data_IF_506813933283
#
_entry.id   IF_506813933283
#
_cell.length_a   1.000
_cell.length_b   1.000
_cell.length_c   1.000
_cell.angle_alpha   90.00
_cell.angle_beta   90.00
_cell.angle_gamma   90.00
#
_symmetry.space_group_name_H-M   'P 1'
#
loop_
_entity.id
_entity.type
_entity.pdbx_description
1 polymer ?
#
# COMPACT_ATOMS: atom_id res chain seq x y z
N UNK A 1 8.57 15.77 -14.72
CA UNK A 1 9.47 16.29 -15.68
C UNK A 1 10.74 15.01 -16.57
N UNK A 2 10.75 14.06 -15.93
CA UNK A 2 11.64 12.89 -16.30
C UNK A 2 10.40 12.32 -17.72
N UNK A 3 9.66 11.69 -17.45
CA UNK A 3 8.68 11.18 -18.33
C UNK A 3 8.42 11.72 -19.66
N UNK A 4 8.09 13.48 -19.49
CA UNK A 4 7.64 14.52 -20.28
C UNK A 4 8.66 14.44 -21.75
N UNK A 5 9.94 14.21 -20.89
CA UNK A 5 11.39 14.56 -22.12
C UNK A 5 11.44 13.01 -22.78
N UNK A 6 11.25 12.02 -22.39
CA UNK A 6 10.82 10.55 -22.66
C UNK A 6 9.62 10.45 -23.71
N UNK A 7 8.87 11.68 -24.01
CA UNK A 7 7.92 11.19 -24.78
C UNK A 7 6.42 10.64 -23.91
N UNK A 8 6.63 10.07 -23.08
CA UNK A 8 5.98 9.20 -21.98
C UNK A 8 5.13 10.24 -21.03
N UNK A 9 3.90 9.73 -20.60
CA UNK A 9 2.89 10.94 -19.80
C UNK A 9 2.70 9.37 -18.31
N UNK A 10 2.30 9.45 -17.26
CA UNK A 10 1.73 9.04 -16.32
C UNK A 10 0.19 9.09 -16.02
N UNK A 11 -0.39 8.35 -15.99
CA UNK A 11 -2.08 8.12 -15.75
C UNK A 11 -2.73 8.05 -14.68
N UNK A 12 -3.28 8.71 -14.16
CA UNK A 12 -3.68 8.22 -12.66
C UNK A 12 -5.29 7.23 -13.17
N UNK A 13 -4.58 5.86 -12.65
CA UNK A 13 -6.06 4.86 -12.92
C UNK A 13 -6.66 4.37 -11.85
N UNK A 14 -6.00 4.17 -10.44
CA UNK A 14 -6.85 4.07 -9.05
C UNK A 14 -6.05 4.90 -8.05
N UNK A 15 -6.87 5.18 -6.86
CA UNK A 15 -6.54 4.82 -5.67
C UNK A 15 -6.61 3.84 -4.77
N UNK A 16 -5.40 3.27 -3.63
CA UNK A 16 -5.83 2.54 -2.98
C UNK A 16 -5.28 2.98 -1.70
N UNK A 17 -6.15 2.04 -0.66
CA UNK A 17 -5.70 2.38 0.85
C UNK A 17 -4.76 1.51 1.15
N UNK A 18 -3.55 1.82 1.93
CA UNK A 18 -2.21 1.63 2.90
C UNK A 18 -2.62 1.67 4.04
N UNK A 19 -1.81 0.41 4.67
CA UNK A 19 -2.41 0.74 6.56
C UNK A 19 -1.59 -0.54 7.68
N UNK A 20 -1.82 0.20 8.80
CA UNK A 20 -1.15 -1.10 9.21
C UNK A 20 -2.38 -2.84 9.40
N UNK A 21 -2.27 -3.87 8.87
CA UNK A 21 -2.75 -5.05 9.38
C UNK A 21 -2.08 -5.42 10.35
N UNK A 22 -3.22 -5.68 11.29
CA UNK A 22 -3.06 -6.36 12.51
C UNK A 22 -3.92 -8.01 12.47
N UNK A 23 -3.39 -8.26 13.84
CA UNK A 23 -4.16 -9.69 14.06
C UNK A 23 -6.14 -9.55 13.94
N UNK A 24 -6.58 -9.88 13.82
CA UNK A 24 -8.00 -10.20 13.98
C UNK A 24 -8.63 -9.89 15.73
N UNK A 25 -9.27 -8.85 15.66
CA UNK A 25 -9.69 -8.24 16.55
C UNK A 25 -8.97 -7.09 17.17
N UNK A 26 -7.95 -7.16 16.67
CA UNK A 26 -6.82 -5.93 16.91
C UNK A 26 -6.50 -5.88 18.52
N UNK A 27 -6.15 -7.78 19.07
CA UNK A 27 -5.60 -7.52 20.80
C UNK A 27 -4.61 -6.81 21.01
N UNK A 28 -4.01 -5.85 20.67
CA UNK A 28 -2.59 -4.93 20.86
C UNK A 28 -3.09 -4.29 20.49
N UNK A 29 -4.34 -3.30 20.27
CA UNK A 29 -4.90 -2.06 20.42
C UNK A 29 -4.07 -1.14 19.30
N UNK A 30 -3.46 -1.52 18.14
CA UNK A 30 -2.28 -0.59 17.50
C UNK A 30 -3.55 0.61 16.95
N UNK A 31 -3.32 1.09 16.85
CA UNK A 31 -4.21 2.47 16.45
C UNK A 31 -3.32 3.52 15.50
N UNK A 32 -2.03 3.46 15.27
CA UNK A 32 -1.06 4.69 14.56
C UNK A 32 0.22 4.15 14.49
N UNK A 33 0.70 4.69 13.89
CA UNK A 33 2.24 4.24 13.41
C UNK A 33 3.05 3.99 14.31
N UNK A 34 2.99 5.02 15.34
CA UNK A 34 4.10 4.81 16.95
C UNK A 34 4.03 3.71 17.91
N UNK A 35 2.85 2.87 17.26
CA UNK A 35 2.30 1.60 18.67
C UNK A 35 3.11 0.63 18.09
N UNK A 36 3.81 0.58 16.69
CA UNK A 36 4.66 -0.38 15.97
C UNK A 36 6.03 -0.63 17.10
N UNK A 37 6.67 0.75 17.66
CA UNK A 37 7.41 0.57 19.02
C UNK A 37 7.31 0.16 20.15
N UNK A 38 6.34 -0.30 20.19
CA UNK A 38 5.82 -0.92 21.86
C UNK A 38 6.26 -1.98 21.74
N UNK A 39 7.39 -2.54 22.98
CA UNK A 39 7.85 -4.18 23.42
C UNK A 39 7.10 -4.58 22.42
N UNK A 40 6.21 -4.90 23.44
CA UNK A 40 5.05 -6.11 23.03
C UNK A 40 4.54 -6.10 21.75
N UNK A 41 4.84 -5.48 20.56
CA UNK A 41 4.42 -5.88 19.21
C UNK A 41 5.50 -6.37 18.16
N UNK A 42 5.14 -7.45 17.18
CA UNK A 42 6.00 -8.15 16.80
C UNK A 42 5.74 -7.71 15.19
N UNK A 43 6.54 -7.12 14.83
CA UNK A 43 6.24 -5.95 13.35
C UNK A 43 6.94 -7.04 12.37
N UNK A 44 6.07 -7.79 10.86
CA UNK A 44 6.94 -8.21 9.95
C UNK A 44 6.78 -6.85 8.99
N UNK A 45 7.88 -6.75 7.67
CA UNK A 45 8.41 -6.22 6.86
C UNK A 45 8.07 -6.65 5.56
N UNK A 46 7.79 -5.61 4.67
CA UNK A 46 8.37 -6.00 3.01
C UNK A 46 9.72 -5.75 2.87
N UNK A 47 10.05 -6.90 2.07
CA UNK A 47 11.48 -6.50 1.33
C UNK A 47 11.49 -4.86 1.03
N UNK A 48 13.35 -5.03 1.01
CA UNK A 48 13.83 -3.14 0.77
C UNK A 48 13.40 -3.37 -0.98
N UNK A 49 13.45 -2.15 -1.30
CA UNK A 49 12.71 -2.09 -2.68
C UNK A 49 11.26 -2.42 -2.93
N UNK A 50 10.28 -2.48 -2.05
CA UNK A 50 9.06 -2.94 -2.13
C UNK A 50 8.48 -1.23 -1.75
N UNK A 51 7.58 -1.06 -2.72
CA UNK A 51 6.64 0.57 -2.48
C UNK A 51 5.75 0.68 -1.26
N UNK A 52 5.08 -0.31 -0.46
CA UNK A 52 5.31 -0.77 0.69
C UNK A 52 6.27 -0.54 1.83
N UNK A 53 7.18 -0.49 1.61
CA UNK A 53 8.61 -0.44 2.55
C UNK A 53 8.94 0.88 2.52
N UNK A 54 8.85 1.08 1.44
CA UNK A 54 9.47 2.43 0.85
C UNK A 54 8.35 3.71 1.76
N UNK A 55 6.82 3.64 1.47
CA UNK A 55 6.31 4.38 2.51
C UNK A 55 6.54 4.23 4.00
N UNK A 56 6.91 2.90 4.47
CA UNK A 56 6.94 2.77 6.25
C UNK A 56 7.86 3.95 6.10
N UNK A 57 9.15 3.49 5.62
CA UNK A 57 10.32 4.36 5.94
C UNK A 57 9.75 5.70 5.65
N UNK A 58 9.27 6.61 4.82
CA UNK A 58 8.89 8.06 4.34
C UNK A 58 7.62 8.41 5.73
N UNK A 59 7.07 6.88 6.28
CA UNK A 59 5.61 7.47 7.33
C UNK A 59 6.75 7.51 8.98
N UNK A 60 7.27 6.96 8.90
CA UNK A 60 8.61 6.54 10.00
C UNK A 60 9.06 7.58 10.09
N UNK A 61 10.35 8.10 9.31
CA UNK A 61 10.58 9.64 9.49
C UNK A 61 10.06 11.03 9.47
N UNK A 62 8.89 11.00 8.93
CA UNK A 62 7.66 12.48 9.18
C UNK A 62 7.57 11.86 10.18
N UNK A 63 7.25 11.24 11.34
CA UNK A 63 7.16 11.04 12.81
C UNK A 63 7.82 10.73 13.41
N UNK A 64 9.29 10.46 13.25
CA UNK A 64 10.57 10.68 14.10
C UNK A 64 10.58 9.21 14.86
N UNK A 65 9.83 8.08 13.96
CA UNK A 65 9.74 6.42 14.52
C UNK A 65 11.40 6.06 13.89
N UNK A 66 11.90 5.51 15.32
CA UNK A 66 13.16 4.77 14.64
C UNK A 66 13.19 3.73 14.39
N UNK A 67 13.99 3.05 13.80
CA UNK A 67 13.43 1.95 12.93
C UNK A 67 14.13 0.57 13.72
N UNK A 68 14.97 1.12 14.58
CA UNK A 68 15.45 -0.02 15.76
C UNK A 68 14.91 0.09 16.66
N UNK A 69 13.52 0.96 17.29
CA UNK A 69 13.04 0.66 18.27
C UNK A 69 11.44 -0.22 17.50
N UNK A 70 11.67 -0.70 16.49
CA UNK A 70 10.27 -1.69 16.03
C UNK A 70 11.09 -2.93 15.56
N UNK A 71 10.34 -3.65 17.04
CA UNK A 71 10.80 -5.31 17.09
C UNK A 71 10.50 -6.17 15.53
N UNK A 72 11.47 -6.43 14.93
CA UNK A 72 11.00 -7.10 13.60
C UNK A 72 11.20 -6.37 12.84
N UNK A 73 11.56 -5.05 12.94
CA UNK A 73 11.47 -3.99 11.84
C UNK A 73 12.57 -4.88 10.35
N UNK A 74 13.68 -5.47 10.80
CA UNK A 74 14.43 -6.49 9.65
C UNK A 74 14.02 -7.93 9.44
N UNK A 75 13.04 -8.09 9.56
CA UNK A 75 11.89 -9.39 9.42
C UNK A 75 11.48 -9.15 8.16
N UNK A 76 11.72 -9.56 6.99
CA UNK A 76 11.26 -9.22 5.18
C UNK A 76 10.53 -10.32 4.96
N UNK A 77 9.66 -10.14 4.37
CA UNK A 77 8.39 -11.27 3.40
C UNK A 77 8.39 -10.46 1.96
N UNK A 78 8.66 -11.40 1.42
CA UNK A 78 8.69 -10.84 -0.18
C UNK A 78 7.19 -10.56 -1.24
N UNK A 79 5.71 -10.92 -0.19
CA UNK A 79 4.88 -10.82 -0.78
C UNK A 79 3.79 -10.24 -0.33
N UNK A 80 2.74 -9.53 -0.14
CA UNK A 80 1.88 -8.89 0.28
C UNK A 80 1.44 -10.12 1.10
N UNK A 81 0.93 -11.11 0.79
CA UNK A 81 0.15 -12.30 1.03
C UNK A 81 1.11 -13.20 2.14
N UNK A 82 2.85 -13.30 1.85
CA UNK A 82 3.59 -13.52 2.87
C UNK A 82 3.55 -12.77 4.28
N UNK A 83 3.29 -11.56 4.16
CA UNK A 83 3.06 -10.97 5.62
C UNK A 83 2.01 -10.72 6.23
N UNK A 84 0.75 -11.23 5.52
CA UNK A 84 -0.21 -11.34 5.96
C UNK A 84 -0.60 -12.79 6.74
N UNK A 85 -0.07 -13.05 5.94
CA UNK A 85 0.00 -15.04 6.37
C UNK A 85 1.18 -15.24 7.73
N UNK A 86 1.75 -14.08 7.71
CA UNK A 86 2.71 -14.49 8.96
C UNK A 86 1.64 -14.06 10.33
N UNK A 87 0.90 -12.75 10.14
CA UNK A 87 0.19 -12.26 11.27
C UNK A 87 -0.87 -13.49 11.44
N UNK A 88 -1.17 -13.95 10.31
CA UNK A 88 -2.52 -15.24 10.67
C UNK A 88 -2.28 -16.62 11.46
N UNK A 89 -0.87 -16.53 11.25
CA UNK A 89 -0.45 -17.83 12.14
C UNK A 89 0.01 -17.10 13.20
N UNK A 90 0.26 -15.73 13.56
CA UNK A 90 0.62 -15.58 15.13
C UNK A 90 1.89 -15.26 15.14
N UNK A 91 2.78 -15.48 14.02
CA UNK A 91 4.43 -15.10 14.20
C UNK A 91 4.40 -13.91 13.78
N UNK A 92 3.77 -13.06 13.36
CA UNK A 92 4.09 -11.70 13.53
C UNK A 92 2.62 -10.79 14.21
N UNK A 93 1.98 -9.51 14.71
CA UNK A 93 1.59 -8.56 15.32
C UNK A 93 0.49 -8.28 14.09
N UNK A 94 1.81 -7.19 13.66
CA UNK A 94 1.51 -6.00 12.87
C UNK A 94 2.03 -5.63 11.25
N UNK A 95 1.73 -5.71 10.00
CA UNK A 95 2.74 -5.33 8.80
C UNK A 95 1.89 -4.05 8.69
N UNK A 96 3.10 -3.32 7.50
CA UNK A 96 1.98 -2.08 6.76
C UNK A 96 2.00 -2.99 5.23
N UNK A 97 0.71 -2.62 4.67
CA UNK A 97 0.00 -3.70 4.12
C UNK A 97 -1.30 -2.65 3.14
N UNK A 98 -1.64 -3.74 2.27
CA UNK A 98 -2.81 -3.09 1.61
C UNK A 98 -4.22 -3.58 2.14
N UNK A 99 -5.43 -2.47 2.38
CA UNK A 99 -6.91 -2.85 2.72
C UNK A 99 -7.22 -4.51 2.28
N UNK A 100 -6.86 -3.89 0.84
CA UNK A 100 -7.74 -5.48 0.15
C UNK A 100 -6.86 -6.82 0.76
N UNK A 101 -5.84 -6.57 0.98
CA UNK A 101 -5.14 -8.09 1.40
C UNK A 101 -5.34 -8.27 3.34
N UNK A 102 -5.76 -7.28 3.93
CA UNK A 102 -6.05 -7.48 5.16
C UNK A 102 -7.60 -7.73 4.89
N UNK A 103 -8.33 -7.29 4.02
CA UNK A 103 -9.42 -8.22 4.14
C UNK A 103 -10.01 -9.35 3.76
N UNK A 104 -9.06 -9.86 2.69
CA UNK A 104 -8.95 -11.46 2.38
C UNK A 104 -8.74 -12.19 3.36
N UNK A 105 -7.48 -11.67 4.21
CA UNK A 105 -7.41 -12.72 5.04
C UNK A 105 -7.98 -12.02 6.70
N UNK A 106 -9.02 -11.67 6.79
CA UNK A 106 -9.86 -11.48 7.52
C UNK A 106 -8.92 -11.17 8.47
N UNK A 107 -7.95 -10.02 8.45
CA UNK A 107 -7.24 -8.97 9.32
C UNK A 107 -8.06 -7.99 9.50
N UNK A 108 -7.98 -7.23 10.96
CA UNK A 108 -7.95 -5.91 11.39
C UNK A 108 -6.87 -5.07 10.57
N UNK A 109 -7.51 -3.96 10.34
CA UNK A 109 -6.95 -2.74 9.27
C UNK A 109 -6.52 -1.41 10.09
N UNK A 110 -6.05 -0.38 9.97
CA UNK A 110 -5.46 0.53 10.58
C UNK A 110 -4.89 1.71 9.64
N UNK A 111 -6.17 2.21 8.56
CA UNK A 111 -6.15 3.02 7.48
C UNK A 111 -4.72 4.23 7.81
N UNK A 112 -3.45 4.36 7.09
CA UNK A 112 -2.69 5.03 6.94
C UNK A 112 -2.23 6.34 5.80
N UNK A 113 -2.77 6.02 4.96
CA UNK A 113 -2.40 6.71 3.48
C UNK A 113 -3.26 6.00 2.53
N UNK A 114 -3.21 6.87 1.46
CA UNK A 114 -3.76 6.93 0.18
C UNK A 114 -3.11 6.92 -0.33
N UNK A 115 -2.36 5.93 -1.89
CA UNK A 115 -1.68 5.49 -2.80
C UNK A 115 -2.41 6.09 -3.82
N UNK A 116 -2.13 7.05 -5.02
CA UNK A 116 -2.20 6.93 -6.74
C UNK A 116 -1.81 5.44 -7.28
N UNK A 117 -2.03 5.05 -7.93
CA UNK A 117 -1.62 3.95 -8.76
C UNK A 117 -1.70 4.66 -10.70
N UNK A 118 -0.39 4.52 -10.79
CA UNK A 118 -0.20 5.52 -12.19
C UNK A 118 -0.25 4.34 -13.52
N UNK A 119 -0.61 4.05 -14.29
CA UNK A 119 -0.03 3.63 -15.86
C UNK A 119 1.11 4.64 -16.27
N UNK A 120 2.23 4.21 -16.70
CA UNK A 120 3.25 4.77 -17.19
C UNK A 120 2.87 4.43 -19.02
N UNK A 121 2.59 5.73 -19.73
CA UNK A 121 3.08 5.15 -21.03
C UNK A 121 3.35 5.77 -22.09
N UNK A 122 3.68 5.64 -23.45
CA UNK A 122 3.75 7.08 -24.49
C UNK A 122 2.53 7.58 -24.94
N UNK A 123 3.14 8.83 -24.87
CA UNK A 123 1.75 10.05 -24.82
C UNK A 123 1.31 9.79 -25.93
N UNK A 124 1.51 9.59 -27.18
CA UNK A 124 0.70 9.06 -28.46
C UNK A 124 -0.20 8.08 -28.64
N UNK A 125 0.05 6.95 -27.33
CA UNK A 125 -0.76 6.01 -27.59
C UNK A 125 -1.83 6.02 -26.42
N UNK A 126 -1.92 6.96 -25.61
CA UNK A 126 -3.04 7.31 -24.56
C UNK A 126 -4.63 7.42 -25.41
N UNK A 127 -4.55 7.70 -26.32
CA UNK A 127 -5.84 8.45 -27.12
C UNK A 127 -6.07 6.99 -27.71
N UNK A 128 -5.31 6.32 -27.97
CA UNK A 128 -5.85 4.88 -29.16
C UNK A 128 -7.20 4.20 -28.08
N UNK A 129 -8.48 3.86 -28.84
CA UNK A 129 -8.98 3.08 -28.51
C UNK A 129 -8.94 1.47 -27.62
N UNK A 130 -7.88 1.03 -27.74
CA UNK A 130 -7.80 -0.41 -26.56
C UNK A 130 -7.36 0.31 -25.43
N UNK A 131 -6.14 1.26 -25.13
CA UNK A 131 -5.62 1.88 -24.30
C UNK A 131 -6.62 2.33 -23.36
N UNK A 132 -7.88 3.06 -23.74
CA UNK A 132 -9.07 4.02 -23.18
C UNK A 132 -9.75 2.49 -22.55
N UNK A 133 -9.92 1.82 -23.66
CA UNK A 133 -10.88 0.26 -22.47
C UNK A 133 -9.91 0.10 -21.47
N UNK A 134 -8.61 -0.45 -22.03
CA UNK A 134 -8.16 -1.10 -21.05
C UNK A 134 -7.80 -0.14 -19.81
N UNK A 135 -7.72 1.14 -19.36
CA UNK A 135 -7.88 2.28 -18.28
C UNK A 135 -9.04 1.83 -17.72
N UNK A 136 -10.62 1.74 -18.66
CA UNK A 136 -11.81 1.71 -17.94
C UNK A 136 -11.95 0.11 -17.58
N UNK A 137 -11.54 -0.78 -17.62
CA UNK A 137 -11.64 -1.96 -17.22
C UNK A 137 -11.00 -2.38 -16.09
N UNK A 138 -9.89 -1.27 -15.88
CA UNK A 138 -9.36 -1.32 -14.53
C UNK A 138 -9.83 -0.94 -13.00
N UNK A 139 -10.16 0.72 -13.87
CA UNK A 139 -10.98 1.49 -13.08
C UNK A 139 -12.13 1.13 -12.39
N UNK A 140 -13.00 -0.24 -13.43
CA UNK A 140 -14.36 -0.88 -13.31
C UNK A 140 -14.03 -2.02 -11.85
N UNK A 141 -12.74 -2.84 -12.29
CA UNK A 141 -12.36 -3.57 -11.66
C UNK A 141 -12.01 -3.05 -9.87
N UNK A 142 -11.24 -1.59 -10.23
CA UNK A 142 -10.66 -1.63 -8.77
C UNK A 142 -11.96 -0.81 -7.82
N UNK A 143 -13.30 -0.34 -8.49
CA UNK A 143 -14.29 0.09 -7.97
C UNK A 143 -14.70 -0.74 -7.24
N UNK A 144 -14.67 -1.99 -7.67
CA UNK A 144 -15.04 -3.19 -6.98
C UNK A 144 -14.74 -3.62 -5.84
N UNK A 145 -13.43 -3.72 -5.35
CA UNK A 145 -12.14 -4.17 -4.64
C UNK A 145 -12.31 -3.31 -3.34
N UNK A 146 -12.13 -3.65 -2.15
CA UNK A 146 -12.04 -3.24 -0.90
C UNK A 146 -10.74 -2.72 -0.47
N UNK A 147 -10.98 -1.16 -0.31
CA UNK A 147 -9.42 -0.74 -0.48
C UNK A 147 -9.34 0.43 -1.63
N UNK A 148 -9.55 -0.05 -2.61
CA UNK A 148 -9.36 0.44 -4.20
C UNK A 148 -10.52 1.54 -4.12
N UNK A 149 -10.30 2.24 -5.22
CA UNK A 149 -11.02 3.10 -5.99
C UNK A 149 -10.83 3.96 -7.43
N UNK A 150 -11.63 4.16 -8.20
CA UNK A 150 -10.96 4.62 -9.67
C UNK A 150 -10.64 6.53 -9.28
N UNK A 151 -9.31 6.69 -9.93
CA UNK A 151 -8.50 8.13 -9.71
C UNK A 151 -9.58 8.83 -10.93
N UNK A 152 -10.00 9.68 -9.96
CA UNK A 152 -10.82 10.49 -10.79
C UNK A 152 -9.71 11.89 -11.08
N UNK A 153 -9.47 12.14 -12.66
CA UNK A 153 -9.33 12.97 -12.72
C UNK A 153 -9.32 14.17 -13.11
N UNK A 154 -8.84 15.16 -11.69
CA UNK A 154 -9.40 16.37 -11.66
C UNK A 154 -8.41 17.25 -12.91
N UNK A 155 -9.52 17.85 -13.77
CA UNK A 155 -8.78 18.58 -14.83
C UNK A 155 -8.61 19.71 -14.15
N UNK A 156 -7.27 19.78 -14.18
CA UNK A 156 -6.71 21.53 -13.72
C UNK A 156 -7.53 22.64 -14.97
N UNK A 157 -8.42 22.90 -15.00
CA UNK A 157 -8.36 24.37 -15.69
C UNK A 157 -7.39 25.10 -15.65
#
# INVERSE_FOLDING_TARGET
AHLKKAGMMAYPVMRRTQGLMVSTGNPLRIKKLVDLARPEVRFINRQKGAGTRLLLDTLMEKEGIRSDRIRGYRHEEFTHTAVATAIMAGTADAALGLKYIAAQFRLGFVPLEEETFYLAMATKVHASKPIQKFIQSLQALAAKQVGYRAATTRSRK
#
